data_IF_667056655674
#
_entry.id   IF_667056655674
#
_cell.length_a   1.000
_cell.length_b   1.000
_cell.length_c   1.000
_cell.angle_alpha   90.00
_cell.angle_beta   90.00
_cell.angle_gamma   90.00
#
_symmetry.space_group_name_H-M   'P 1'
#
loop_
_entity.id
_entity.type
_entity.pdbx_description
1 polymer ?
#
# COMPACT_ATOMS: atom_id res chain seq x y z
N UNK A 1 -1.86 -20.68 -0.63
CA UNK A 1 -1.66 -19.56 -1.28
C UNK A 1 -1.80 -18.36 -0.03
N UNK A 2 -3.36 -18.40 0.28
CA UNK A 2 -3.65 -17.82 1.13
C UNK A 2 -2.80 -17.64 3.07
N UNK A 3 -2.49 -19.16 3.40
CA UNK A 3 -1.43 -19.30 4.34
C UNK A 3 -0.07 -18.37 4.53
N UNK A 4 0.25 -18.78 3.27
CA UNK A 4 1.27 -18.05 2.94
C UNK A 4 1.11 -16.37 3.05
N UNK A 5 0.69 -16.00 2.26
CA UNK A 5 0.38 -14.34 2.73
C UNK A 5 0.57 -13.89 4.11
N UNK A 6 -0.66 -14.43 4.69
CA UNK A 6 -0.80 -13.68 6.32
C UNK A 6 0.37 -14.28 7.26
N UNK A 7 1.95 -15.38 6.89
CA UNK A 7 2.63 -15.34 7.38
C UNK A 7 3.44 -14.67 7.00
N UNK A 8 3.33 -14.28 5.83
CA UNK A 8 4.18 -12.72 5.40
C UNK A 8 3.76 -11.40 5.93
N UNK A 9 2.90 -11.11 6.15
CA UNK A 9 2.14 -10.31 6.84
C UNK A 9 2.67 -10.05 8.53
N UNK A 10 2.55 -11.39 8.85
CA UNK A 10 2.53 -11.68 10.52
C UNK A 10 4.24 -11.50 11.05
N UNK A 11 4.84 -11.61 9.51
CA UNK A 11 6.87 -11.69 9.58
C UNK A 11 6.96 -9.74 9.86
N UNK A 12 5.94 -9.15 9.29
CA UNK A 12 6.27 -7.98 9.02
C UNK A 12 5.91 -7.25 10.48
N UNK A 13 4.67 -7.79 11.34
CA UNK A 13 3.86 -7.15 12.37
C UNK A 13 5.22 -7.71 13.70
N UNK A 14 5.72 -8.89 13.56
CA UNK A 14 6.33 -9.29 14.78
C UNK A 14 8.22 -9.07 14.51
N UNK A 15 8.31 -8.48 13.53
CA UNK A 15 9.92 -7.65 13.14
C UNK A 15 9.96 -6.58 14.25
N UNK A 16 11.28 -6.61 14.66
CA UNK A 16 11.96 -5.68 15.64
C UNK A 16 13.41 -5.69 15.51
N UNK A 17 14.13 -4.98 15.04
CA UNK A 17 15.35 -4.54 14.51
C UNK A 17 15.95 -4.03 16.03
N UNK A 18 17.50 -5.03 16.28
CA UNK A 18 17.83 -4.86 17.49
C UNK A 18 17.91 -3.13 17.90
N UNK A 19 18.67 -2.49 16.65
CA UNK A 19 19.26 -0.91 17.15
C UNK A 19 18.10 0.19 16.57
N UNK A 20 16.73 -0.60 15.93
CA UNK A 20 15.55 0.27 15.59
C UNK A 20 13.92 -0.28 16.06
N UNK A 21 14.49 -0.86 17.09
CA UNK A 21 13.07 -1.24 18.01
C UNK A 21 12.21 0.34 18.44
N UNK A 22 13.02 1.04 18.87
CA UNK A 22 12.57 2.68 18.86
C UNK A 22 12.06 3.36 18.38
N UNK A 23 12.53 3.04 16.95
CA UNK A 23 12.51 3.98 15.92
C UNK A 23 11.09 3.42 15.11
N UNK A 24 10.73 1.85 15.24
CA UNK A 24 9.89 1.12 14.71
C UNK A 24 8.62 1.53 15.33
N UNK A 25 8.47 1.42 16.99
CA UNK A 25 7.62 2.23 17.59
C UNK A 25 7.13 3.36 17.41
N UNK A 26 7.90 3.98 17.26
CA UNK A 26 7.41 5.44 16.61
C UNK A 26 6.91 5.64 15.50
N UNK A 27 7.60 5.32 14.82
CA UNK A 27 6.86 5.33 12.88
C UNK A 27 5.24 4.21 13.32
N UNK A 28 5.27 3.19 13.78
CA UNK A 28 4.16 2.55 14.10
C UNK A 28 2.79 3.59 14.28
N UNK A 29 3.31 4.46 15.69
CA UNK A 29 2.70 5.25 15.96
C UNK A 29 2.13 6.23 15.60
N UNK A 30 3.27 7.11 15.10
CA UNK A 30 3.04 8.18 14.15
C UNK A 30 1.60 8.05 12.69
N UNK A 31 2.15 7.38 12.43
CA UNK A 31 1.39 6.58 11.44
C UNK A 31 -0.07 6.36 11.43
N UNK A 32 -0.19 5.43 12.27
CA UNK A 32 -1.21 4.96 13.02
C UNK A 32 -2.23 6.26 13.69
N UNK A 33 -1.91 7.26 14.53
CA UNK A 33 -2.12 8.45 14.73
C UNK A 33 -2.82 9.35 13.44
N UNK A 34 -1.56 9.99 12.52
CA UNK A 34 -2.15 10.31 11.45
C UNK A 34 -3.84 9.42 10.49
N UNK A 35 -3.77 8.57 10.48
CA UNK A 35 -4.87 7.75 9.95
C UNK A 35 -5.94 7.23 10.71
N UNK A 36 -6.13 7.95 12.39
CA UNK A 36 -6.86 7.88 13.34
C UNK A 36 -7.14 5.98 13.53
N UNK A 37 -6.26 5.22 13.13
CA UNK A 37 -6.81 3.87 13.11
C UNK A 37 -5.71 3.09 14.46
N UNK A 38 -5.97 1.99 15.03
CA UNK A 38 -4.99 1.48 16.22
C UNK A 38 -3.64 1.13 15.49
N UNK A 39 -2.34 1.48 16.11
CA UNK A 39 -1.34 1.42 15.56
C UNK A 39 -0.73 -0.61 15.41
N UNK A 40 0.60 -0.58 14.89
CA UNK A 40 1.08 -2.08 14.54
C UNK A 40 1.28 -2.54 15.72
N UNK A 41 1.34 -3.23 16.89
CA UNK A 41 2.50 -3.59 17.92
C UNK A 41 3.32 -3.18 17.86
N UNK A 42 4.12 -3.10 18.80
CA UNK A 42 5.64 -2.66 18.73
C UNK A 42 6.48 -3.05 20.35
N UNK A 43 7.59 -3.58 19.77
CA UNK A 43 8.55 -4.19 20.81
C UNK A 43 8.71 -2.87 22.04
N UNK A 44 8.90 -1.56 21.83
CA UNK A 44 9.28 -0.33 22.31
C UNK A 44 7.68 0.55 21.73
N UNK A 45 7.27 0.86 23.28
CA UNK A 45 5.77 1.68 22.99
C UNK A 45 6.59 3.61 23.43
N UNK A 46 6.45 4.24 21.94
CA UNK A 46 6.70 5.29 21.69
C UNK A 46 5.39 6.31 21.55
N UNK A 47 5.56 7.28 22.60
CA UNK A 47 4.80 8.38 22.39
C UNK A 47 5.11 9.56 22.01
N UNK A 48 6.16 10.00 21.62
CA UNK A 48 6.51 11.53 21.29
C UNK A 48 8.33 10.80 20.54
N UNK A 49 8.44 11.77 19.80
CA UNK A 49 9.87 12.25 19.29
C UNK A 49 11.23 12.54 20.44
N UNK A 50 12.21 12.18 20.57
CA UNK A 50 13.32 12.48 21.65
C UNK A 50 14.39 12.99 21.23
N UNK A 51 14.42 13.17 19.94
CA UNK A 51 15.61 13.64 19.57
C UNK A 51 15.16 14.39 17.89
N UNK A 52 16.01 15.36 17.32
CA UNK A 52 15.60 15.55 16.29
C UNK A 52 15.35 14.75 14.79
N UNK A 53 16.30 13.41 15.23
CA UNK A 53 16.47 12.78 13.90
C UNK A 53 15.08 11.80 13.77
N UNK A 54 14.35 11.83 15.35
CA UNK A 54 13.20 11.38 15.15
C UNK A 54 11.86 12.30 15.57
N UNK A 55 11.92 13.44 15.26
CA UNK A 55 11.32 14.45 15.49
C UNK A 55 11.17 14.53 13.50
N UNK A 56 12.06 14.27 12.85
CA UNK A 56 12.49 14.00 11.16
C UNK A 56 11.68 13.13 10.54
N UNK A 57 11.90 12.07 11.44
CA UNK A 57 11.47 10.69 11.24
C UNK A 57 9.83 11.00 11.12
N UNK A 58 9.09 11.42 12.47
CA UNK A 58 7.74 11.54 12.76
C UNK A 58 7.00 12.29 11.96
N UNK A 59 7.62 13.61 11.85
CA UNK A 59 7.06 14.11 10.88
C UNK A 59 6.96 13.97 9.12
N UNK A 60 8.31 12.96 8.85
CA UNK A 60 7.94 12.77 7.34
C UNK A 60 6.97 11.28 6.98
N UNK A 61 6.92 10.39 8.18
CA UNK A 61 6.03 9.56 8.61
C UNK A 61 4.69 9.92 8.36
N UNK A 62 4.47 11.27 9.33
CA UNK A 62 2.96 11.88 9.21
C UNK A 62 2.48 11.83 7.48
N UNK A 63 3.46 12.96 7.08
CA UNK A 63 3.03 13.72 5.71
C UNK A 63 3.00 12.09 4.73
N UNK A 64 4.06 10.96 5.04
CA UNK A 64 3.70 10.02 4.42
C UNK A 64 2.67 9.50 4.57
N UNK A 65 2.07 8.81 5.05
CA UNK A 65 0.43 8.78 5.67
C UNK A 65 -0.17 9.76 5.37
N UNK A 66 -0.65 10.68 5.51
CA UNK A 66 -1.54 11.38 4.95
C UNK A 66 -1.59 12.18 3.64
N UNK A 67 -0.44 12.60 2.83
CA UNK A 67 -0.09 12.52 1.62
C UNK A 67 1.16 12.03 0.92
N UNK A 68 1.22 11.45 0.48
CA UNK A 68 2.85 11.05 -0.26
C UNK A 68 2.94 12.26 -1.09
N UNK A 69 2.35 11.79 -2.36
CA UNK A 69 2.00 13.23 -3.09
C UNK A 69 3.22 14.80 -3.02
N UNK A 70 2.43 15.17 -1.19
CA UNK A 70 3.27 15.96 -1.17
C UNK A 70 4.57 16.47 -0.27
N UNK A 71 4.86 15.47 -0.60
CA UNK A 71 6.73 14.84 0.12
C UNK A 71 7.26 15.86 -0.61
N UNK A 72 8.24 16.82 -0.48
CA UNK A 72 9.08 18.10 -0.98
C UNK A 72 10.42 18.34 -0.96
N UNK A 73 11.22 18.22 -1.86
CA UNK A 73 12.68 18.24 -1.36
C UNK A 73 13.22 18.59 -0.40
N UNK A 74 12.97 19.59 0.22
CA UNK A 74 13.19 19.70 1.98
C UNK A 74 13.37 18.78 2.68
N UNK A 75 12.07 18.10 2.69
CA UNK A 75 11.56 17.06 3.60
C UNK A 75 12.46 15.60 3.42
N UNK A 76 12.78 15.22 2.47
CA UNK A 76 13.76 14.39 1.48
C UNK A 76 14.98 14.82 2.01
N UNK A 77 15.66 15.66 1.67
CA UNK A 77 17.01 16.28 2.26
C UNK A 77 17.09 16.02 3.84
N UNK A 78 16.10 16.52 4.80
CA UNK A 78 16.18 16.56 6.33
C UNK A 78 16.66 15.13 6.48
N UNK A 79 15.51 14.25 5.61
CA UNK A 79 15.27 12.88 5.84
C UNK A 79 16.66 12.29 5.99
N UNK A 80 17.32 12.15 4.79
CA UNK A 80 18.66 11.41 4.10
C UNK A 80 19.84 12.13 5.31
N UNK A 81 19.83 13.26 5.62
CA UNK A 81 20.75 13.78 6.69
C UNK A 81 20.71 13.41 8.08
N UNK A 82 19.17 12.71 8.11
CA UNK A 82 18.83 12.51 9.47
C UNK A 82 19.41 10.69 9.94
N UNK A 83 18.93 10.14 8.94
CA UNK A 83 19.11 8.73 8.43
C UNK A 83 20.68 8.18 7.75
N UNK A 84 21.09 8.81 6.82
CA UNK A 84 22.31 8.32 5.73
C UNK A 84 21.39 7.04 5.29
N UNK A 85 22.10 6.17 5.60
CA UNK A 85 22.03 5.02 4.51
C UNK A 85 20.85 4.08 5.37
N UNK A 86 20.28 4.32 6.21
CA UNK A 86 19.30 3.94 6.80
C UNK A 86 18.14 4.44 6.08
N UNK A 87 18.12 5.11 5.43
CA UNK A 87 16.62 6.24 5.00
C UNK A 87 15.88 4.77 4.28
N UNK A 88 16.39 4.48 2.99
CA UNK A 88 15.36 3.48 2.44
C UNK A 88 14.32 2.34 3.41
N UNK A 89 15.65 1.58 4.30
CA UNK A 89 14.69 1.01 5.69
C UNK A 89 13.44 1.39 6.11
N UNK A 90 14.12 2.30 6.38
CA UNK A 90 13.13 3.36 7.59
C UNK A 90 12.18 3.84 7.02
N UNK A 91 11.77 4.30 5.26
CA UNK A 91 10.56 4.39 4.64
C UNK A 91 9.96 3.49 4.08
N UNK A 92 10.38 2.48 4.03
CA UNK A 92 9.92 0.72 4.00
C UNK A 92 9.31 0.49 5.38
N UNK A 93 9.74 0.48 6.61
CA UNK A 93 8.78 0.38 7.72
C UNK A 93 7.51 1.54 7.96
N UNK A 94 7.96 2.99 7.28
CA UNK A 94 6.78 3.90 7.66
C UNK A 94 6.14 3.50 6.39
N UNK A 95 6.55 2.68 4.96
CA UNK A 95 4.72 1.82 4.55
C UNK A 95 3.94 0.31 5.03
N UNK A 96 4.94 -0.01 5.64
CA UNK A 96 4.26 -1.13 6.55
C UNK A 96 3.48 -0.43 7.77
N UNK A 97 3.90 0.37 8.51
CA UNK A 97 2.97 1.28 9.71
C UNK A 97 2.30 1.56 9.00
N UNK A 98 1.84 2.10 7.95
CA UNK A 98 0.93 3.20 7.48
C UNK A 98 -0.04 2.31 7.10
N UNK A 99 0.27 1.22 5.86
CA UNK A 99 -0.31 0.48 5.11
C UNK A 99 -1.16 -0.73 5.58
N UNK A 100 -0.60 -1.82 6.33
CA UNK A 100 -0.90 -2.40 7.16
C UNK A 100 -2.14 -2.20 8.46
N UNK A 101 -2.11 -1.27 9.10
CA UNK A 101 -3.35 -0.73 9.43
C UNK A 101 -4.78 -0.90 8.93
N UNK A 102 -4.09 -0.11 7.55
CA UNK A 102 -5.41 0.31 6.46
C UNK A 102 -6.03 -0.76 6.04
N UNK A 103 -5.34 -1.99 5.73
CA UNK A 103 -5.52 -3.02 5.49
C UNK A 103 -6.31 -3.95 6.62
N UNK A 104 -6.32 -4.22 7.46
CA UNK A 104 -6.94 -4.33 8.75
C UNK A 104 -8.15 -3.69 8.62
N UNK A 105 -8.47 -2.48 8.85
CA UNK A 105 -9.34 -1.57 8.91
C UNK A 105 -10.24 -2.18 7.47
N UNK A 106 -9.93 -2.56 6.63
CA UNK A 106 -10.50 -2.74 5.32
C UNK A 106 -11.12 -4.56 5.45
N UNK A 107 -10.46 -4.77 5.88
CA UNK A 107 -10.57 -6.39 5.79
C UNK A 107 -11.92 -6.35 7.01
N UNK A 108 -11.47 -5.79 8.37
CA UNK A 108 -12.71 -5.65 9.69
C UNK A 108 -14.11 -5.05 8.67
N UNK A 109 -14.28 -4.17 7.94
CA UNK A 109 -15.16 -3.13 7.58
C UNK A 109 -16.05 -4.44 5.93
N UNK A 110 -15.18 -5.33 5.86
CA UNK A 110 -15.48 -5.88 4.64
C UNK A 110 -16.42 -7.38 5.55
N UNK A 111 -16.35 -7.63 7.06
CA UNK A 111 -16.30 -8.70 8.13
C UNK A 111 -15.41 -10.02 7.52
N UNK A 112 -14.02 -9.70 7.02
CA UNK A 112 -13.20 -10.68 6.49
C UNK A 112 -11.97 -10.92 7.68
N UNK A 113 -11.74 -12.01 7.98
CA UNK A 113 -10.98 -12.71 8.97
C UNK A 113 -9.23 -11.61 8.89
N UNK A 114 -8.76 -11.25 10.24
CA UNK A 114 -7.69 -10.56 10.03
C UNK A 114 -6.37 -11.50 11.20
N UNK A 115 -5.81 -12.71 10.75
CA UNK A 115 -5.31 -13.74 10.81
C UNK A 115 -3.93 -13.74 11.08
N UNK A 116 -3.01 -12.54 10.66
CA UNK A 116 -1.95 -12.02 10.90
C UNK A 116 -1.56 -11.07 12.00
N UNK A 117 -2.19 -10.74 12.97
CA UNK A 117 -1.96 -9.88 14.27
C UNK A 117 -2.03 -11.14 15.31
N UNK A 118 -0.58 -11.59 16.04
CA UNK A 118 -0.63 -12.88 16.86
C UNK A 118 -1.51 -12.32 17.78
N UNK A 119 -2.13 -13.43 18.49
CA UNK A 119 -2.62 -13.00 20.12
C UNK A 119 -1.49 -13.08 21.03
N UNK A 120 -0.24 -13.57 20.90
CA UNK A 120 1.04 -13.65 21.42
C UNK A 120 2.47 -13.36 20.24
N UNK A 121 2.45 -11.68 20.89
CA UNK A 121 3.46 -11.35 19.95
C UNK A 121 5.30 -12.11 20.61
N UNK A 122 6.08 -12.73 19.60
CA UNK A 122 7.14 -13.00 19.70
C UNK A 122 8.26 -12.11 18.65
N UNK A 123 9.18 -11.04 19.05
CA UNK A 123 9.68 -10.57 18.24
C UNK A 123 10.76 -11.06 17.59
N UNK A 124 10.64 -10.60 16.71
CA UNK A 124 12.09 -11.07 15.32
C UNK A 124 12.97 -10.47 15.51
N UNK A 125 14.11 -9.91 15.65
CA UNK A 125 15.03 -9.12 16.04
C UNK A 125 16.10 -9.67 14.44
N UNK A 126 15.94 -10.54 13.48
CA UNK A 126 16.70 -10.61 12.56
C UNK A 126 16.24 -10.44 11.33
N UNK A 127 14.62 -10.25 11.09
CA UNK A 127 13.86 -9.88 9.88
C UNK A 127 14.20 -8.86 8.90
N UNK A 128 14.44 -9.28 7.78
CA UNK A 128 14.90 -8.00 6.81
C UNK A 128 13.62 -7.82 6.28
N UNK A 129 12.79 -6.54 7.00
CA UNK A 129 11.66 -6.44 6.49
C UNK A 129 11.60 -5.53 5.00
N UNK A 130 12.73 -5.24 4.41
CA UNK A 130 12.35 -4.54 3.10
C UNK A 130 12.71 -6.06 1.89
N UNK A 131 13.14 -7.28 2.67
CA UNK A 131 13.31 -8.49 1.68
C UNK A 131 11.72 -9.19 2.04
N UNK A 132 11.31 -9.01 2.88
CA UNK A 132 10.31 -9.39 2.95
C UNK A 132 8.63 -8.98 2.20
N UNK A 133 9.10 -7.69 2.10
CA UNK A 133 8.10 -6.93 1.29
C UNK A 133 8.54 -7.06 0.08
N UNK A 134 9.56 -6.77 -0.83
CA UNK A 134 9.85 -6.69 -2.16
C UNK A 134 10.31 -8.01 -2.46
N UNK A 135 10.55 -9.22 -2.14
CA UNK A 135 10.83 -10.35 -2.10
C UNK A 135 10.05 -11.79 -2.18
N UNK A 136 8.92 -11.35 -1.01
CA UNK A 136 7.52 -11.93 -0.86
C UNK A 136 6.88 -11.65 -0.83
N UNK A 137 6.18 -11.17 -0.17
CA UNK A 137 4.78 -10.27 -0.11
C UNK A 137 4.21 -9.67 -1.15
N UNK A 138 4.94 -8.89 -1.96
CA UNK A 138 4.79 -8.23 -2.97
C UNK A 138 4.17 -8.86 -4.55
N UNK A 139 5.61 -10.21 -4.63
CA UNK A 139 4.97 -11.22 -5.41
C UNK A 139 4.16 -12.06 -5.11
N UNK A 140 3.88 -12.35 -4.17
CA UNK A 140 2.58 -13.33 -3.71
C UNK A 140 1.62 -12.60 -3.79
N UNK A 141 0.96 -11.28 -3.52
CA UNK A 141 0.29 -10.52 -3.91
C UNK A 141 -0.24 -10.82 -5.61
N UNK A 142 1.00 -10.25 -5.90
CA UNK A 142 0.98 -9.90 -7.29
C UNK A 142 0.70 -11.58 -8.17
N UNK A 143 0.67 -12.59 -7.49
CA UNK A 143 0.05 -13.84 -8.08
C UNK A 143 -1.03 -13.91 -8.16
N UNK A 144 -2.21 -13.63 -7.29
CA UNK A 144 -3.48 -13.88 -6.97
C UNK A 144 -4.18 -13.50 -8.38
N UNK A 145 -5.24 -14.30 -8.65
CA UNK A 145 -5.44 -14.35 -9.42
C UNK A 145 -7.63 -14.34 -9.53
N UNK A 146 -8.13 -14.04 -8.30
CA UNK A 146 -9.85 -14.22 -8.27
C UNK A 146 -9.89 -12.92 -8.76
N UNK A 147 -9.49 -11.24 -8.71
CA UNK A 147 -9.86 -10.38 -9.03
C UNK A 147 -9.74 -10.88 -10.86
N UNK A 148 -10.67 -10.01 -11.93
CA UNK A 148 -10.40 -9.74 -13.36
C UNK A 148 -8.93 -8.88 -13.05
N UNK A 149 -8.49 -8.90 -14.43
CA UNK A 149 -7.23 -8.17 -14.90
C UNK A 149 -7.71 -6.64 -15.04
N UNK A 150 -9.05 -6.56 -15.51
CA UNK A 150 -8.70 -5.36 -16.21
C UNK A 150 -9.53 -4.42 -14.22
N UNK A 151 -10.25 -4.71 -13.86
CA UNK A 151 -10.25 -4.70 -12.09
C UNK A 151 -9.51 -4.03 -11.00
N UNK A 152 -8.46 -5.33 -11.65
CA UNK A 152 -6.94 -5.07 -10.62
C UNK A 152 -6.26 -3.68 -11.17
N UNK A 153 -6.47 -3.63 -12.47
CA UNK A 153 -5.48 -2.51 -13.34
C UNK A 153 -6.30 -1.01 -12.92
N UNK A 154 -7.57 -1.24 -13.02
CA UNK A 154 -8.73 0.12 -12.47
C UNK A 154 -7.83 0.53 -11.19
N UNK A 155 -8.18 -0.09 -10.32
CA UNK A 155 -7.80 -0.45 -8.98
C UNK A 155 -6.65 0.48 -8.94
N UNK A 156 -5.21 0.00 -9.55
CA UNK A 156 -4.34 0.36 -9.61
C UNK A 156 -3.79 1.52 -9.90
N UNK A 157 -4.14 2.01 -11.18
CA UNK A 157 -4.52 3.44 -11.94
C UNK A 157 -5.01 4.16 -11.08
N UNK A 158 -5.62 3.80 -9.95
CA UNK A 158 -6.46 4.42 -8.93
C UNK A 158 -5.58 5.51 -8.11
N UNK A 159 -5.10 4.20 -7.14
CA UNK A 159 -4.00 4.42 -6.33
C UNK A 159 -2.92 5.10 -6.63
N UNK A 160 -2.58 4.98 -8.12
CA UNK A 160 -0.96 5.76 -8.77
C UNK A 160 -2.00 6.66 -8.71
N UNK A 161 -2.81 7.79 -9.36
CA UNK A 161 -3.31 8.86 -9.74
C UNK A 161 -3.66 10.04 -8.19
N UNK A 162 -3.54 8.87 -6.90
CA UNK A 162 -3.63 9.22 -5.26
C UNK A 162 -2.64 9.27 -5.09
N UNK A 163 -1.18 8.69 -5.16
CA UNK A 163 -0.12 8.76 -4.70
C UNK A 163 0.82 9.53 -5.79
N UNK A 164 0.32 10.40 -6.81
CA UNK A 164 1.13 10.69 -8.03
C UNK A 164 2.16 10.32 -8.53
N UNK A 165 2.17 8.78 -8.51
CA UNK A 165 3.24 7.77 -8.92
C UNK A 165 3.76 8.03 -10.13
N UNK A 166 4.34 8.47 -10.62
CA UNK A 166 4.50 8.91 -12.46
C UNK A 166 4.97 7.69 -12.89
N UNK A 167 6.18 6.74 -12.43
CA UNK A 167 5.91 5.29 -13.05
C UNK A 167 5.07 4.48 -13.11
N UNK A 168 4.05 4.57 -11.93
CA UNK A 168 3.15 4.04 -12.17
C UNK A 168 1.68 4.29 -13.09
N UNK A 169 1.68 5.46 -13.77
CA UNK A 169 0.82 6.52 -14.64
C UNK A 169 1.70 6.27 -15.66
N UNK A 170 2.50 6.01 -15.79
CA UNK A 170 3.34 5.88 -17.32
C UNK A 170 3.43 4.06 -17.91
N UNK A 171 2.62 3.47 -17.23
CA UNK A 171 2.84 1.92 -17.18
C UNK A 171 1.07 1.22 -17.43
N UNK A 172 1.09 0.13 -18.19
CA UNK A 172 -0.03 -0.62 -18.16
C UNK A 172 -0.20 -1.90 -18.50
N UNK A 173 -0.55 -2.96 -17.67
CA UNK A 173 -0.46 -3.58 -17.57
C UNK A 173 -0.88 -4.33 -18.47
N UNK A 174 -0.24 -5.94 -19.07
CA UNK A 174 -0.69 -6.61 -20.62
C UNK A 174 -1.93 -7.38 -20.26
N UNK A 175 -2.25 -7.94 -19.40
CA UNK A 175 -3.28 -9.03 -19.39
C UNK A 175 -4.63 -8.00 -19.61
N UNK A 176 -4.51 -6.69 -18.51
CA UNK A 176 -5.53 -5.73 -18.48
C UNK A 176 -5.93 -5.82 -19.95
N UNK A 177 -4.51 -5.25 -20.54
CA UNK A 177 -5.17 -4.37 -22.09
C UNK A 177 -5.72 -5.66 -22.71
N UNK A 178 -5.38 -6.90 -22.75
CA UNK A 178 -5.90 -8.08 -23.39
C UNK A 178 -7.22 -8.30 -23.41
N UNK A 179 -7.80 -8.10 -22.46
CA UNK A 179 -8.94 -8.68 -21.30
C UNK A 179 -9.89 -7.51 -22.16
N UNK A 180 -9.55 -6.42 -22.53
CA UNK A 180 -10.28 -5.17 -23.01
C UNK A 180 -10.18 -4.03 -22.16
N UNK A 181 -9.20 -3.80 -21.38
CA UNK A 181 -8.56 -2.45 -20.81
C UNK A 181 -8.30 -1.44 -21.63
N UNK A 182 -8.21 -0.12 -21.56
CA UNK A 182 -7.81 0.87 -22.97
C UNK A 182 -7.76 2.24 -21.96
N UNK A 183 -7.08 3.18 -22.91
CA UNK A 183 -7.02 4.26 -22.32
C UNK A 183 -7.84 5.26 -22.36
N UNK A 184 -9.51 5.00 -22.88
CA UNK A 184 -10.42 5.58 -22.84
C UNK A 184 -10.89 5.00 -21.37
N UNK A 185 -10.96 4.12 -21.18
CA UNK A 185 -11.51 3.30 -19.83
C UNK A 185 -10.72 4.18 -18.89
N UNK A 186 -9.75 3.62 -18.61
CA UNK A 186 -9.06 4.35 -17.75
C UNK A 186 -8.89 6.07 -17.49
N UNK A 187 -9.28 6.47 -18.44
CA UNK A 187 -9.32 7.95 -18.40
C UNK A 187 -10.60 8.66 -17.64
N UNK A 188 -11.41 7.68 -17.90
CA UNK A 188 -12.90 8.04 -16.84
C UNK A 188 -12.03 7.78 -15.37
N UNK A 189 -11.57 7.06 -14.60
CA UNK A 189 -10.79 6.52 -13.06
C UNK A 189 -11.11 7.47 -12.27
N UNK A 190 -10.89 9.02 -12.85
CA UNK A 190 -10.41 9.95 -11.93
C UNK A 190 -12.08 10.31 -11.38
N UNK A 191 -12.77 10.62 -12.29
CA UNK A 191 -14.29 10.76 -12.60
C UNK A 191 -14.95 9.79 -12.44
N UNK A 192 -15.13 8.43 -12.00
CA UNK A 192 -15.35 7.18 -12.81
C UNK A 192 -16.99 7.44 -12.19
N UNK A 193 -17.74 7.92 -11.13
CA UNK A 193 -18.93 8.15 -10.91
C UNK A 193 -20.24 8.44 -12.31
N UNK A 194 -19.55 9.59 -12.79
CA UNK A 194 -20.16 9.90 -13.77
C UNK A 194 -19.46 8.76 -15.14
N UNK A 195 -19.03 7.73 -15.19
CA UNK A 195 -18.62 7.01 -15.87
C UNK A 195 -19.91 6.07 -16.41
N UNK A 196 -20.05 6.16 -17.77
CA UNK A 196 -20.65 4.66 -18.43
C UNK A 196 -19.83 4.20 -18.73
N UNK A 197 -18.49 3.73 -19.23
CA UNK A 197 -17.21 2.90 -19.23
C UNK A 197 -17.50 1.77 -18.15
N UNK A 198 -17.33 2.20 -17.13
CA UNK A 198 -16.87 1.45 -15.59
C UNK A 198 -18.00 1.10 -15.51
N UNK A 199 -17.85 -0.40 -15.04
CA UNK A 199 -18.80 -1.19 -14.49
C UNK A 199 -19.43 -0.73 -13.18
N UNK A 200 -20.72 -1.14 -12.53
CA UNK A 200 -20.69 -0.82 -11.01
C UNK A 200 -20.09 -1.62 -10.22
N UNK A 201 -19.35 -2.81 -10.04
CA UNK A 201 -19.12 -3.43 -9.61
C UNK A 201 -17.10 -2.75 -9.57
N UNK A 202 -16.35 -1.74 -10.77
CA UNK A 202 -15.63 -1.36 -11.03
C UNK A 202 -15.48 -0.49 -9.82
N UNK A 203 -16.88 0.56 -9.77
CA UNK A 203 -17.32 2.13 -9.59
C UNK A 203 -16.95 1.62 -7.68
N UNK A 204 -17.42 0.33 -7.32
CA UNK A 204 -17.78 -0.17 -6.24
C UNK A 204 -16.25 -0.44 -5.64
N UNK A 205 -15.15 -0.96 -6.05
CA UNK A 205 -13.66 -1.10 -5.95
C UNK A 205 -13.14 0.39 -5.89
N UNK A 206 -13.77 0.98 -6.40
CA UNK A 206 -12.91 2.51 -6.89
C UNK A 206 -13.27 3.42 -5.03
N UNK A 207 -14.65 3.01 -5.08
CA UNK A 207 -14.90 3.57 -3.90
C UNK A 207 -14.31 3.11 -2.47
N UNK A 208 -14.11 2.16 -2.64
CA UNK A 208 -13.54 1.25 -1.39
C UNK A 208 -11.64 1.82 -1.28
N UNK A 209 -11.27 1.59 -2.80
CA UNK A 209 -9.96 2.11 -3.09
C UNK A 209 -9.98 3.45 -2.39
N UNK A 210 -10.29 4.51 -2.91
CA UNK A 210 -10.71 6.28 -2.01
C UNK A 210 -10.67 5.54 -0.25
N UNK A 211 -11.85 4.93 0.30
CA UNK A 211 -11.89 5.03 1.75
C UNK A 211 -10.97 4.65 2.15
N UNK A 212 -9.93 3.32 1.76
CA UNK A 212 -8.87 2.57 1.85
C UNK A 212 -7.59 3.30 2.57
N UNK A 213 -7.66 4.62 1.04
CA UNK A 213 -6.53 5.54 0.93
C UNK A 213 -6.81 6.71 1.71
N UNK A 214 -7.87 7.61 1.94
CA UNK A 214 -8.34 8.63 2.60
C UNK A 214 -9.07 8.52 4.11
N UNK A 215 -9.65 7.93 4.12
CA UNK A 215 -10.61 7.60 4.90
C UNK A 215 -10.74 6.53 6.27
N UNK A 216 -9.43 5.47 5.85
CA UNK A 216 -9.79 4.09 6.89
C UNK A 216 -10.14 3.72 8.14
N UNK A 217 -10.13 4.60 9.04
CA UNK A 217 -10.81 4.89 9.96
C UNK A 217 -12.21 5.43 10.17
N UNK A 218 -12.95 5.67 8.90
CA UNK A 218 -14.56 5.37 8.75
C UNK A 218 -14.61 5.01 7.45
N UNK A 219 -14.43 3.95 6.57
CA UNK A 219 -15.38 3.03 5.97
C UNK A 219 -16.76 2.98 5.91
N UNK A 220 -17.74 3.82 4.87
CA UNK A 220 -18.71 3.52 5.46
C UNK A 220 -19.09 2.29 5.25
N UNK A 221 -20.32 1.69 5.88
CA UNK A 221 -20.97 0.36 5.27
C UNK A 221 -21.77 -0.03 4.37
N UNK A 222 -22.11 1.39 3.24
CA UNK A 222 -22.27 1.30 2.08
C UNK A 222 -21.45 1.03 1.24
N UNK A 223 -20.19 1.71 1.20
CA UNK A 223 -18.99 1.01 0.42
C UNK A 223 -18.72 -0.24 0.57
N UNK A 224 -18.74 -0.77 2.02
CA UNK A 224 -18.24 -2.24 2.19
C UNK A 224 -19.46 -2.75 1.41
N UNK A 225 -20.64 -2.35 1.89
CA UNK A 225 -21.70 -3.41 1.34
C UNK A 225 -21.32 -3.72 -0.22
N UNK A 226 -21.36 -2.24 -0.84
CA UNK A 226 -20.95 -2.67 -2.04
C UNK A 226 -20.00 -3.16 -2.99
N UNK A 227 -18.83 -3.47 -1.93
CA UNK A 227 -18.31 -4.57 -2.25
C UNK A 227 -18.55 -5.64 -1.82
N UNK A 228 -19.18 -6.33 -1.33
CA UNK A 228 -19.54 -7.36 -0.61
C UNK A 228 -20.97 -7.80 -1.84
N UNK A 229 -21.76 -6.78 -2.15
CA UNK A 229 -22.85 -7.14 -3.60
C UNK A 229 -22.12 -7.71 -4.83
N UNK A 230 -20.99 -7.05 -5.39
CA UNK A 230 -20.17 -7.45 -6.22
C UNK A 230 -19.22 -8.44 -6.50
N UNK A 231 -18.28 -8.21 -5.52
CA UNK A 231 -17.36 -9.54 -5.39
C UNK A 231 -17.47 -10.66 -3.90
N UNK A 232 -16.46 -11.61 -4.44
CA UNK A 232 -16.58 -12.69 -3.59
C UNK A 232 -15.65 -12.65 -2.35
N UNK A 233 -16.37 -13.28 -1.36
CA UNK A 233 -15.03 -13.20 -0.34
C UNK A 233 -13.55 -13.01 -0.69
N UNK A 234 -13.09 -14.25 -1.48
CA UNK A 234 -11.90 -14.31 -2.09
C UNK A 234 -11.49 -13.38 -3.08
N UNK A 235 -12.13 -12.52 -3.85
CA UNK A 235 -12.29 -11.31 -4.57
C UNK A 235 -12.04 -9.94 -4.00
N UNK A 236 -12.46 -9.86 -2.48
CA UNK A 236 -12.95 -8.83 -1.83
C UNK A 236 -11.19 -8.72 -1.09
N UNK A 237 -11.06 -9.91 -0.50
CA UNK A 237 -9.21 -10.54 0.01
C UNK A 237 -8.54 -9.71 -0.95
N UNK A 238 -8.44 -9.94 -2.07
CA UNK A 238 -7.56 -9.81 -3.24
C UNK A 238 -7.74 -8.59 -3.39
N UNK A 239 -8.82 -8.24 -3.81
CA UNK A 239 -8.65 -6.23 -3.93
C UNK A 239 -7.97 -5.54 -2.90
N UNK A 240 -8.22 -6.05 -1.68
CA UNK A 240 -7.76 -5.08 -0.44
C UNK A 240 -6.35 -5.13 -0.88
N UNK A 241 -5.66 -6.26 -0.90
CA UNK A 241 -4.32 -6.54 -1.09
C UNK A 241 -3.57 -6.14 -1.66
N UNK A 242 -4.12 -6.26 -3.13
CA UNK A 242 -4.33 -5.63 -4.42
C UNK A 242 -3.52 -3.84 -4.12
N UNK A 243 -4.76 -3.23 -3.13
CA UNK A 243 -4.54 -1.82 -2.63
C UNK A 243 -2.93 -1.90 -2.12
N UNK A 244 -2.70 -2.67 -1.11
CA UNK A 244 -1.59 -2.91 -0.42
C UNK A 244 -0.43 -2.80 -1.59
N UNK A 245 -0.46 -3.56 -2.18
CA UNK A 245 0.59 -3.85 -3.06
C UNK A 245 0.60 -3.14 -3.64
N UNK A 246 -0.33 -2.23 -4.35
CA UNK A 246 -0.25 -0.82 -5.51
C UNK A 246 0.35 0.69 -4.70
N UNK A 247 -0.08 0.35 -3.31
CA UNK A 247 0.34 0.95 -2.28
C UNK A 247 1.89 1.16 -2.10
N UNK A 248 2.61 -0.24 -2.40
CA UNK A 248 3.98 0.30 -2.68
C UNK A 248 4.62 0.97 -2.91
N UNK A 249 3.65 1.61 -4.03
CA UNK A 249 4.66 3.08 -4.75
C UNK A 249 4.86 4.16 -3.81
N UNK A 250 4.41 4.04 -3.03
CA UNK A 250 4.23 5.61 -1.98
C UNK A 250 6.01 5.76 -1.56
N UNK A 251 6.50 4.15 -1.49
CA UNK A 251 7.98 3.65 -1.16
C UNK A 251 8.76 5.15 -2.15
N UNK A 252 8.87 4.72 -3.32
CA UNK A 252 9.13 5.36 -4.41
C UNK A 252 9.12 7.12 -4.17
N UNK A 253 7.60 7.11 -4.69
CA UNK A 253 7.38 8.63 -4.59
C UNK A 253 7.92 9.28 -3.13
N UNK A 254 7.76 8.63 -2.27
CA UNK A 254 8.43 9.07 -0.84
C UNK A 254 10.30 9.46 -0.84
N UNK A 255 10.70 8.73 -2.21
CA UNK A 255 12.07 9.12 -2.24
C UNK A 255 12.17 10.15 -3.57
N UNK A 256 11.26 10.38 -4.42
CA UNK A 256 11.65 10.31 -5.87
C UNK A 256 12.48 9.16 -6.59
N UNK A 257 12.26 8.10 -6.18
CA UNK A 257 12.66 7.72 -6.96
C UNK A 257 11.39 7.22 -8.20
N UNK A 258 10.24 7.23 -8.72
CA UNK A 258 9.34 7.53 -8.99
C UNK A 258 9.29 7.80 -11.12
N UNK A 259 10.20 7.83 -10.99
CA UNK A 259 10.76 8.58 -12.91
C UNK A 259 10.29 7.81 -13.65
N UNK A 260 8.77 8.51 -14.39
CA UNK A 260 7.96 7.67 -15.35
C UNK A 260 9.10 6.95 -16.59
N UNK A 261 8.67 5.64 -17.12
CA UNK A 261 9.14 4.58 -18.23
C UNK A 261 9.46 5.18 -19.22
N UNK A 262 8.11 6.21 -20.03
CA UNK A 262 8.11 7.01 -21.18
C UNK A 262 7.62 8.24 -20.89
N UNK A 263 8.44 9.32 -21.84
CA UNK A 263 7.62 11.13 -21.26
C UNK A 263 6.16 11.14 -21.99
N UNK A 264 6.11 10.35 -22.83
CA UNK A 264 4.96 10.32 -23.56
C UNK A 264 3.90 8.90 -23.74
N UNK A 265 2.53 8.73 -23.49
CA UNK A 265 2.32 7.79 -23.68
C UNK A 265 2.35 6.41 -22.54
N UNK A 266 2.48 5.67 -23.06
CA UNK A 266 1.99 4.58 -21.74
C UNK A 266 3.21 2.91 -22.25
N UNK A 267 3.84 2.54 -21.27
CA UNK A 267 5.00 1.07 -21.65
C UNK A 267 4.22 -0.04 -20.88
N UNK A 268 4.11 -0.68 -21.91
CA UNK A 268 3.09 -2.20 -21.47
C UNK A 268 4.64 -3.26 -20.52
N UNK A 269 3.84 -3.21 -19.87
CA UNK A 269 4.60 -4.65 -18.90
C UNK A 269 3.72 -5.36 -18.37
N UNK A 270 4.06 -6.89 -17.98
CA UNK A 270 3.87 -8.20 -17.60
C UNK A 270 4.03 -8.60 -16.21
N UNK A 271 3.11 -9.32 -15.81
CA UNK A 271 3.34 -10.06 -14.51
C UNK A 271 3.62 -11.28 -14.37
N UNK A 272 4.92 -12.04 -14.48
CA UNK A 272 5.34 -13.51 -14.69
C UNK A 272 4.49 -14.30 -13.68
N UNK A 273 5.26 -15.57 -13.94
CA UNK A 273 4.49 -16.61 -12.94
C UNK A 273 4.83 -16.49 -11.52
N UNK A 274 5.88 -16.20 -11.41
CA UNK A 274 6.38 -15.49 -10.07
C UNK A 274 5.72 -14.53 -9.71
N UNK A 275 5.41 -13.62 -10.15
CA UNK A 275 5.22 -12.00 -9.71
C UNK A 275 5.82 -10.86 -9.42
N UNK A 276 6.73 -11.32 -10.60
CA UNK A 276 7.65 -10.25 -10.66
C UNK A 276 6.83 -9.29 -11.92
N UNK A 277 7.65 -8.38 -11.67
CA UNK A 277 7.29 -7.45 -13.06
C UNK A 277 8.00 -7.07 -14.39
N UNK A 278 7.93 -7.82 -15.56
CA UNK A 278 8.55 -7.90 -16.36
C UNK A 278 8.19 -6.66 -17.42
N UNK A 279 9.64 -6.50 -18.59
CA UNK A 279 8.99 -5.81 -20.30
C UNK A 279 7.72 -6.45 -20.38
N UNK A 280 6.83 -5.93 -21.19
CA UNK A 280 6.46 -6.96 -22.27
C UNK A 280 7.12 -6.94 -23.47
#
# INVERSE_FOLDING_TARGET
MADDLDAQLQTLVVQSPADLARLVGLVRATCASALSLPPLPAEAEVSAPESDTEQVVAAFAEQLSVDVSAIGDDQRAALGAALGAATFPVVVQMFIADFLPRVRAGLDALGLPVSWVPDRLRWDRGTDATDVVFNALLPAVARLRALDPVTAEVVRLRGAAQHNCRLCKSRREGTALDAGGSETLYGDIERFEESDLLTEAQKAALRYVDALIWSPARIDPSVAAGVREHFTTEQARELTLDVLRNASNKIAVALKADAPRVEHGTERYLIDAEGQTQPA
#
